data_IF_831208815787
#
_entry.id   IF_831208815787
#
_cell.length_a   1.000
_cell.length_b   1.000
_cell.length_c   1.000
_cell.angle_alpha   90.00
_cell.angle_beta   90.00
_cell.angle_gamma   90.00
#
_symmetry.space_group_name_H-M   'P 1'
#
loop_
_entity.id
_entity.type
_entity.pdbx_description
1 polymer ?
#
# COMPACT_ATOMS: atom_id res chain seq x y z
N UNK A 1 12.41 26.18 38.18
CA UNK A 1 12.20 27.11 36.88
C UNK A 1 13.87 26.70 35.82
N UNK A 2 13.32 25.37 35.07
CA UNK A 2 14.13 24.66 33.76
C UNK A 2 13.47 25.56 33.06
N UNK A 3 14.59 26.85 32.49
CA UNK A 3 13.99 27.45 31.32
C UNK A 3 14.44 26.29 29.95
N UNK A 4 13.45 25.68 29.46
CA UNK A 4 13.72 25.30 28.04
C UNK A 4 13.95 26.40 26.95
N UNK A 5 15.43 26.22 27.24
CA UNK A 5 16.38 26.78 25.42
C UNK A 5 16.01 26.07 24.43
N UNK A 6 14.96 26.76 23.17
CA UNK A 6 14.71 26.02 22.57
C UNK A 6 15.92 26.33 21.46
N UNK A 7 17.04 25.30 20.98
CA UNK A 7 18.05 25.46 20.15
C UNK A 7 18.14 25.39 18.97
N UNK A 8 16.94 25.12 18.22
CA UNK A 8 16.63 24.62 17.11
C UNK A 8 15.54 25.72 16.92
N UNK A 9 16.07 26.57 15.63
CA UNK A 9 14.68 27.38 14.61
C UNK A 9 13.84 26.07 13.85
N UNK A 10 13.27 25.51 14.51
CA UNK A 10 12.39 24.64 13.56
C UNK A 10 11.55 25.46 12.05
N UNK A 11 12.54 25.31 11.55
CA UNK A 11 12.24 25.69 9.95
C UNK A 11 10.47 25.10 9.68
N UNK A 12 9.49 25.87 9.89
CA UNK A 12 8.30 25.17 9.53
C UNK A 12 7.97 25.53 8.31
N UNK A 13 8.10 24.34 7.93
CA UNK A 13 7.69 24.32 5.95
C UNK A 13 6.44 24.26 6.24
N UNK A 14 5.82 24.92 5.03
CA UNK A 14 4.27 24.93 4.61
C UNK A 14 3.66 23.20 4.42
N UNK A 15 2.72 22.45 4.91
CA UNK A 15 2.19 21.31 4.51
C UNK A 15 1.04 22.02 2.89
N UNK A 16 1.58 21.24 1.53
CA UNK A 16 0.98 21.39 0.73
C UNK A 16 -0.09 19.66 0.64
N UNK A 17 -0.99 19.79 0.41
CA UNK A 17 -1.81 18.96 0.43
C UNK A 17 -1.89 18.32 -1.16
N UNK A 18 -2.07 19.90 -2.06
CA UNK A 18 -2.07 19.43 -3.49
C UNK A 18 -0.97 19.22 -3.94
N UNK A 19 -0.36 19.82 -3.33
CA UNK A 19 1.65 19.83 -3.84
C UNK A 19 1.44 21.04 -5.14
N UNK A 20 0.77 21.88 -5.18
CA UNK A 20 0.68 22.79 -6.26
C UNK A 20 1.55 24.32 -5.86
N UNK A 21 2.47 24.28 -4.92
CA UNK A 21 2.60 25.14 -4.30
C UNK A 21 4.25 25.18 -4.31
N UNK A 22 5.36 25.68 -4.59
CA UNK A 22 6.25 26.15 -4.35
C UNK A 22 6.97 26.47 -2.99
N UNK A 23 8.16 25.94 -2.53
CA UNK A 23 8.66 26.25 -1.37
C UNK A 23 7.84 25.54 0.14
N UNK A 24 7.54 24.56 0.10
CA UNK A 24 7.42 23.61 1.10
C UNK A 24 7.49 22.26 1.60
N UNK A 25 6.82 21.54 2.50
CA UNK A 25 7.92 20.69 3.11
C UNK A 25 8.11 19.37 2.22
N UNK A 26 7.58 19.98 0.41
CA UNK A 26 8.17 18.72 -0.04
C UNK A 26 9.57 18.79 -0.47
N UNK A 27 10.27 17.11 -0.18
CA UNK A 27 11.50 17.41 -0.36
C UNK A 27 11.91 17.93 -1.99
N UNK A 28 13.47 18.33 -1.87
CA UNK A 28 13.63 19.10 -3.62
C UNK A 28 13.66 18.21 -4.44
N UNK A 29 12.56 18.49 -5.85
CA UNK A 29 12.44 17.75 -6.88
C UNK A 29 14.04 17.57 -7.43
N UNK A 30 13.94 16.40 -8.25
CA UNK A 30 15.09 15.75 -8.70
C UNK A 30 14.95 16.77 -10.30
N UNK A 31 16.59 16.55 -11.02
CA UNK A 31 16.92 17.74 -11.65
C UNK A 31 16.74 19.11 -11.60
N UNK A 32 16.22 19.55 -13.11
CA UNK A 32 15.69 20.97 -13.09
C UNK A 32 14.32 21.15 -12.27
N UNK A 33 13.77 20.29 -11.48
CA UNK A 33 12.59 20.36 -11.11
C UNK A 33 12.63 21.13 -9.65
N UNK A 34 14.02 21.30 -8.80
CA UNK A 34 14.50 21.64 -7.45
C UNK A 34 13.78 22.98 -7.46
N UNK A 35 12.60 22.97 -6.08
CA UNK A 35 11.45 24.11 -5.92
C UNK A 35 10.74 24.53 -7.12
N UNK A 36 10.26 23.73 -7.65
CA UNK A 36 9.11 23.21 -8.37
C UNK A 36 7.45 22.82 -7.84
N UNK A 37 6.90 22.79 -7.90
CA UNK A 37 5.44 21.89 -7.49
C UNK A 37 5.56 20.43 -8.41
N UNK A 38 5.45 19.78 -7.39
CA UNK A 38 5.19 17.68 -7.78
C UNK A 38 3.99 17.89 -8.94
N UNK A 39 2.22 18.38 -8.44
CA UNK A 39 1.42 18.42 -8.96
C UNK A 39 1.17 19.52 -9.92
N UNK A 40 0.15 19.37 -11.01
CA UNK A 40 -0.54 20.07 -11.74
C UNK A 40 -2.28 19.55 -11.31
N UNK A 41 -2.83 20.71 -12.05
CA UNK A 41 -4.34 20.38 -11.88
C UNK A 41 -4.44 19.91 -12.95
N UNK A 42 -5.58 19.10 -12.95
CA UNK A 42 -6.43 18.57 -13.86
C UNK A 42 -7.23 19.08 -15.43
N UNK A 43 -6.94 19.79 -16.48
CA UNK A 43 -7.91 20.45 -16.88
C UNK A 43 -9.54 19.98 -16.41
N UNK A 44 -10.38 20.95 -16.07
CA UNK A 44 -11.60 20.92 -15.37
C UNK A 44 -11.53 20.08 -13.92
N UNK A 45 -10.56 20.04 -13.35
CA UNK A 45 -10.67 19.41 -11.60
C UNK A 45 -10.97 20.28 -10.67
N UNK A 46 -11.04 21.85 -11.43
CA UNK A 46 -11.65 22.24 -10.09
C UNK A 46 -13.01 22.50 -10.44
N UNK A 47 -14.07 22.69 -9.55
CA UNK A 47 -15.37 22.66 -9.49
C UNK A 47 -16.20 23.44 -8.04
N UNK A 48 -16.60 24.66 -8.64
CA UNK A 48 -17.52 25.50 -7.99
C UNK A 48 -18.94 24.93 -7.82
N UNK A 49 -19.49 25.08 -6.89
CA UNK A 49 -20.64 24.60 -6.82
C UNK A 49 -21.71 25.57 -5.53
N UNK A 50 -23.03 25.51 -5.37
CA UNK A 50 -23.20 26.06 -4.68
C UNK A 50 -24.55 25.57 -3.87
N UNK A 51 -24.06 24.90 -2.29
CA UNK A 51 -25.23 24.59 -1.16
C UNK A 51 -25.49 25.36 -0.07
N UNK A 52 -27.27 25.15 0.07
CA UNK A 52 -27.62 26.16 0.97
C UNK A 52 -27.06 25.91 2.59
N UNK A 53 -26.77 27.17 3.08
CA UNK A 53 -26.57 26.61 4.43
C UNK A 53 -28.07 26.35 4.77
N UNK A 54 -27.78 26.36 6.36
CA UNK A 54 -28.98 25.96 7.21
C UNK A 54 -30.47 27.37 7.50
N UNK A 55 -30.04 28.62 7.13
CA UNK A 55 -30.89 29.52 6.88
C UNK A 55 -31.41 29.40 5.07
N UNK A 56 -30.30 28.42 4.22
CA UNK A 56 -30.88 28.24 2.96
C UNK A 56 -30.29 29.45 2.10
N UNK A 57 -29.52 29.78 2.86
CA UNK A 57 -28.51 30.82 1.54
C UNK A 57 -27.63 30.02 0.54
N UNK A 58 -27.48 30.22 -0.08
CA UNK A 58 -26.12 29.46 -1.31
C UNK A 58 -25.14 29.97 -0.52
N UNK A 59 -24.33 29.41 0.02
CA UNK A 59 -22.83 28.84 0.19
C UNK A 59 -21.97 28.21 -0.98
N UNK A 60 -20.99 29.33 -1.26
CA UNK A 60 -19.95 28.72 -2.41
C UNK A 60 -19.16 27.50 -1.73
N UNK A 61 -18.86 26.48 -2.30
CA UNK A 61 -17.61 25.08 -1.91
C UNK A 61 -17.15 25.02 -3.58
N UNK A 62 -16.04 24.63 -3.15
CA UNK A 62 -14.74 24.64 -4.19
C UNK A 62 -14.41 22.83 -4.08
N UNK A 63 -14.46 22.06 -5.06
CA UNK A 63 -13.57 20.76 -4.92
C UNK A 63 -12.81 21.04 -5.94
N UNK A 64 -10.98 20.55 -5.22
CA UNK A 64 -9.91 21.04 -6.43
C UNK A 64 -9.53 19.48 -6.39
N UNK A 65 -8.70 18.99 -7.89
CA UNK A 65 -8.06 17.68 -8.09
C UNK A 65 -6.73 17.96 -8.68
N UNK A 66 -5.53 17.99 -8.03
CA UNK A 66 -4.40 17.73 -8.45
C UNK A 66 -3.47 16.45 -8.52
N UNK A 67 -2.79 16.55 -9.20
CA UNK A 67 -2.15 14.84 -10.18
C UNK A 67 -0.73 15.28 -10.20
N UNK A 68 0.18 14.57 -9.71
CA UNK A 68 1.09 14.17 -10.63
C UNK A 68 2.10 14.53 -11.66
N UNK A 69 2.48 15.60 -11.94
CA UNK A 69 3.34 16.21 -13.12
C UNK A 69 3.84 14.72 -14.37
N UNK A 70 3.73 14.97 -15.40
CA UNK A 70 4.11 14.07 -16.25
C UNK A 70 5.64 13.87 -16.16
N UNK A 71 6.17 15.25 -16.26
CA UNK A 71 7.46 15.58 -16.31
C UNK A 71 7.83 15.13 -15.23
N UNK A 72 7.68 15.63 -13.58
CA UNK A 72 8.48 15.20 -12.80
C UNK A 72 8.19 13.79 -12.46
N UNK A 73 6.88 12.96 -12.89
CA UNK A 73 6.74 11.64 -12.82
C UNK A 73 7.64 11.10 -13.56
N UNK A 74 8.70 11.17 -14.93
CA UNK A 74 9.44 10.92 -15.42
C UNK A 74 11.06 11.34 -15.24
N UNK A 75 11.25 12.41 -14.34
CA UNK A 75 12.27 12.70 -13.72
C UNK A 75 12.75 12.23 -12.18
N UNK A 76 11.33 12.05 -11.48
CA UNK A 76 11.87 10.67 -10.84
C UNK A 76 11.72 9.21 -10.44
N UNK A 77 11.84 9.05 -11.86
CA UNK A 77 11.56 7.69 -12.38
C UNK A 77 12.94 6.98 -12.93
N UNK A 78 13.46 8.43 -13.65
CA UNK A 78 15.03 8.51 -13.97
C UNK A 78 16.17 8.45 -12.31
N UNK A 79 15.66 8.93 -11.22
CA UNK A 79 15.93 8.65 -10.06
C UNK A 79 16.25 7.09 -9.65
N UNK A 80 15.35 5.65 -9.73
CA UNK A 80 15.09 4.75 -9.27
C UNK A 80 14.98 3.74 -10.58
N UNK A 81 15.64 2.48 -9.78
CA UNK A 81 15.03 1.48 -10.31
C UNK A 81 14.03 0.37 -10.48
N UNK A 82 13.32 0.37 -9.18
CA UNK A 82 12.11 0.30 -8.60
C UNK A 82 11.42 1.31 -8.41
N UNK A 83 9.98 0.86 -7.65
CA UNK A 83 9.01 1.52 -8.22
C UNK A 83 9.19 2.99 -7.35
N UNK A 84 8.85 4.05 -7.72
CA UNK A 84 8.61 5.85 -7.36
C UNK A 84 8.25 6.10 -6.12
N UNK A 85 7.15 5.06 -5.48
CA UNK A 85 6.74 5.10 -4.48
C UNK A 85 8.13 4.64 -3.51
N UNK A 86 8.49 3.78 -3.49
CA UNK A 86 9.85 4.13 -2.28
C UNK A 86 10.64 5.17 -2.62
N UNK A 87 10.80 5.80 -3.30
CA UNK A 87 12.13 7.33 -3.23
C UNK A 87 11.19 8.08 -1.89
N UNK A 88 12.01 9.50 -1.58
CA UNK A 88 11.77 10.14 -0.54
C UNK A 88 10.66 10.95 -1.04
N UNK A 89 10.41 11.36 -2.54
CA UNK A 89 8.86 11.95 -2.59
C UNK A 89 8.24 10.78 -2.74
N UNK A 90 7.85 9.40 -3.11
CA UNK A 90 6.52 8.91 -3.02
C UNK A 90 6.46 8.21 -1.10
N UNK A 91 7.34 8.03 -0.27
CA UNK A 91 7.54 8.31 0.99
C UNK A 91 6.58 9.75 1.54
N UNK A 92 6.96 10.78 0.70
CA UNK A 92 6.10 11.69 1.72
C UNK A 92 4.83 11.81 0.92
N UNK A 93 4.48 11.82 0.02
CA UNK A 93 3.18 11.54 -0.72
C UNK A 93 2.91 10.50 -0.34
N UNK A 94 2.87 9.82 0.39
CA UNK A 94 2.22 8.64 0.89
C UNK A 94 1.15 9.24 2.25
N UNK A 95 2.29 10.34 3.12
CA UNK A 95 1.40 10.98 4.16
C UNK A 95 0.27 11.75 3.59
N UNK A 96 0.13 12.64 2.69
CA UNK A 96 -0.88 13.25 2.10
C UNK A 96 -1.88 12.86 1.29
N UNK A 97 -2.34 11.27 1.68
CA UNK A 97 -3.18 10.33 1.12
C UNK A 97 -4.80 10.75 1.54
N UNK A 98 -5.63 11.44 1.12
CA UNK A 98 -6.68 11.50 0.75
C UNK A 98 -7.64 12.74 0.74
N UNK A 99 -8.61 13.31 0.82
CA UNK A 99 -9.99 14.62 0.53
C UNK A 99 -8.93 15.27 2.04
N UNK A 100 -8.64 16.08 1.39
CA UNK A 100 -7.94 17.77 2.17
C UNK A 100 -8.90 17.71 2.27
N UNK A 101 -9.73 18.24 3.91
CA UNK A 101 -10.99 19.19 3.72
C UNK A 101 -10.40 20.35 4.29
N UNK A 102 -10.85 21.73 3.83
CA UNK A 102 -10.52 23.07 4.08
C UNK A 102 -11.56 23.93 4.57
N UNK A 103 -11.19 24.56 5.80
CA UNK A 103 -12.34 25.48 6.46
C UNK A 103 -11.86 26.97 5.97
N UNK A 104 -12.24 28.31 5.58
CA UNK A 104 -11.37 29.12 5.42
C UNK A 104 -9.99 29.15 5.34
N UNK A 105 -9.80 28.21 4.16
CA UNK A 105 -8.24 28.56 4.19
C UNK A 105 -7.63 27.69 4.87
N UNK A 106 -7.82 26.79 6.05
CA UNK A 106 -6.93 26.30 6.99
C UNK A 106 -7.56 24.95 6.58
N UNK A 107 -6.47 23.77 6.71
CA UNK A 107 -6.98 22.13 6.55
C UNK A 107 -7.00 21.97 7.92
N UNK A 108 -8.47 21.47 8.05
CA UNK A 108 -9.40 21.05 9.24
C UNK A 108 -8.57 19.35 9.28
N UNK A 109 -8.49 18.85 8.74
CA UNK A 109 -8.86 17.23 8.74
C UNK A 109 -8.28 16.47 6.57
N UNK A 110 -7.44 15.35 6.90
CA UNK A 110 -7.17 14.80 5.86
C UNK A 110 -8.01 13.18 5.90
N UNK A 111 -9.03 13.12 5.00
CA UNK A 111 -9.53 11.86 5.31
C UNK A 111 -9.62 10.64 3.98
N UNK A 112 -8.49 9.69 4.32
CA UNK A 112 -8.31 8.51 3.19
C UNK A 112 -9.51 7.91 2.74
N UNK A 113 -10.92 7.75 3.42
CA UNK A 113 -12.07 6.99 3.39
C UNK A 113 -12.70 7.39 1.72
N UNK A 114 -12.41 8.63 1.47
CA UNK A 114 -12.81 9.04 0.38
C UNK A 114 -12.18 8.87 -0.90
N UNK A 115 -10.38 7.93 -0.82
CA UNK A 115 -10.09 7.64 -1.75
C UNK A 115 -10.45 6.34 -1.75
N UNK A 116 -10.68 5.71 -3.47
CA UNK A 116 -10.65 4.52 -3.82
C UNK A 116 -9.60 3.20 -3.18
N UNK A 117 -10.43 2.15 -2.45
CA UNK A 117 -9.91 1.32 -2.09
C UNK A 117 -8.66 0.41 -2.76
N UNK A 118 -9.16 0.24 -3.89
CA UNK A 118 -8.23 -0.49 -4.87
C UNK A 118 -6.87 0.59 -5.28
N UNK A 119 -6.95 1.51 -5.37
CA UNK A 119 -6.11 2.86 -5.63
C UNK A 119 -4.72 3.37 -4.44
N UNK A 120 -5.06 2.46 -3.24
CA UNK A 120 -4.20 2.31 -2.00
C UNK A 120 -2.78 2.94 -2.32
N UNK A 121 -2.16 1.65 -3.43
CA UNK A 121 -0.87 2.52 -3.43
C UNK A 121 -0.68 3.32 -4.72
N UNK A 122 -1.54 3.93 -5.49
CA UNK A 122 -1.49 4.73 -6.52
C UNK A 122 -2.07 6.16 -6.09
N UNK A 123 -2.93 5.99 -4.95
CA UNK A 123 -3.62 7.43 -4.47
C UNK A 123 -2.77 8.09 -3.91
N UNK A 124 -1.93 8.03 -3.83
CA UNK A 124 -0.63 9.17 -3.42
C UNK A 124 -0.21 10.43 -4.47
N UNK A 125 -0.62 10.02 -5.65
CA UNK A 125 -0.37 10.69 -7.16
C UNK A 125 -1.06 11.43 -7.50
N UNK A 126 -2.33 11.59 -6.50
CA UNK A 126 -3.00 12.30 -7.14
C UNK A 126 -4.11 13.11 -5.51
N UNK A 127 -4.70 14.24 -5.47
CA UNK A 127 -5.16 14.84 -4.11
C UNK A 127 -6.19 15.39 -4.66
N UNK A 128 -7.14 15.59 -3.53
CA UNK A 128 -8.75 16.22 -3.73
C UNK A 128 -8.46 16.91 -2.44
N UNK A 129 -9.17 18.35 -2.87
CA UNK A 129 -9.45 19.44 -1.60
C UNK A 129 -11.09 19.85 -1.89
N UNK A 130 -11.93 19.90 -0.26
CA UNK A 130 -12.43 20.42 -0.52
C UNK A 130 -12.31 22.03 0.37
N UNK A 131 -13.50 22.90 -0.04
CA UNK A 131 -12.88 23.92 0.47
C UNK A 131 -14.87 24.45 0.84
N UNK A 132 -14.76 25.49 1.56
CA UNK A 132 -16.06 25.90 2.29
C UNK A 132 -15.40 27.03 3.51
N UNK A 133 -16.77 28.20 3.15
CA UNK A 133 -16.97 29.21 4.85
C UNK A 133 -17.37 28.57 5.68
N UNK A 134 -17.47 28.51 6.88
CA UNK A 134 -17.43 28.81 8.16
C UNK A 134 -19.04 29.15 8.18
N UNK A 135 -20.26 29.10 7.23
CA UNK A 135 -21.16 29.14 7.57
C UNK A 135 -21.98 27.87 6.95
N UNK A 136 -20.71 26.48 6.51
CA UNK A 136 -21.71 25.66 6.16
C UNK A 136 -21.28 24.27 7.39
N UNK A 137 -20.88 25.23 8.49
CA UNK A 137 -20.01 24.19 9.69
C UNK A 137 -21.12 23.33 10.29
N UNK A 138 -22.34 23.60 10.36
CA UNK A 138 -23.73 22.71 10.79
C UNK A 138 -23.89 21.79 9.91
N UNK A 139 -23.64 22.02 8.15
CA UNK A 139 -23.90 20.79 7.80
C UNK A 139 -23.04 19.99 7.64
N UNK A 140 -21.56 20.13 7.61
CA UNK A 140 -20.75 19.69 7.57
C UNK A 140 -19.74 19.07 9.03
N UNK A 141 -21.01 19.32 9.98
CA UNK A 141 -20.73 18.53 11.55
C UNK A 141 -19.24 19.46 11.88
N UNK A 142 -18.68 20.27 11.77
CA UNK A 142 -17.72 20.76 11.99
C UNK A 142 -17.62 20.64 13.60
N UNK A 143 -16.59 19.99 14.23
CA UNK A 143 -16.44 20.00 15.53
C UNK A 143 -16.06 21.35 16.71
N UNK A 144 -16.26 21.20 17.82
CA UNK A 144 -15.77 22.75 18.31
C UNK A 144 -14.76 23.22 18.06
N UNK A 145 -13.89 21.44 18.56
CA UNK A 145 -12.25 21.97 18.34
C UNK A 145 -11.99 22.52 16.98
N UNK A 146 -12.12 22.29 16.04
CA UNK A 146 -12.63 22.57 14.76
C UNK A 146 -11.07 22.18 13.85
N UNK A 147 -11.05 20.95 14.58
CA UNK A 147 -10.45 20.01 13.93
C UNK A 147 -11.00 18.26 13.55
N UNK A 148 -12.35 18.31 13.31
CA UNK A 148 -12.24 17.27 12.58
C UNK A 148 -14.11 17.51 11.68
N UNK A 149 -14.65 17.13 11.27
CA UNK A 149 -16.02 16.99 10.33
C UNK A 149 -16.55 15.79 10.31
N UNK A 150 -18.07 15.45 11.00
CA UNK A 150 -18.44 14.51 11.34
C UNK A 150 -19.64 14.00 10.27
N UNK A 151 -20.14 14.98 9.65
CA UNK A 151 -20.87 14.34 8.61
C UNK A 151 -20.79 14.24 7.34
N UNK A 152 -19.48 14.95 6.78
CA UNK A 152 -18.93 14.39 5.84
C UNK A 152 -18.03 13.29 5.82
N UNK A 153 -18.91 12.28 5.36
CA UNK A 153 -18.72 10.86 5.31
C UNK A 153 -18.72 10.22 3.75
N UNK A 154 -18.53 9.08 3.53
CA UNK A 154 -18.33 8.51 1.87
C UNK A 154 -19.84 7.80 2.00
N UNK A 155 -20.58 8.35 1.61
CA UNK A 155 -22.05 7.68 1.82
C UNK A 155 -22.94 7.90 0.45
N UNK A 156 -23.62 6.82 -0.07
CA UNK A 156 -24.52 7.19 -1.35
C UNK A 156 -25.68 6.72 -1.07
N UNK A 157 -27.01 7.74 -1.51
CA UNK A 157 -28.52 7.66 -1.46
C UNK A 157 -28.18 5.90 -2.05
N UNK A 158 -27.93 5.49 -2.95
CA UNK A 158 -28.30 4.25 -3.51
C UNK A 158 -28.03 3.17 -2.47
N UNK A 159 -27.38 3.46 -1.44
CA UNK A 159 -26.65 2.62 -0.47
C UNK A 159 -27.79 2.91 1.35
N UNK A 160 -28.44 3.89 0.86
CA UNK A 160 -29.05 3.94 2.11
C UNK A 160 -30.28 4.02 2.03
N UNK A 161 -30.93 4.03 0.95
CA UNK A 161 -32.31 3.89 1.26
C UNK A 161 -32.98 2.97 2.00
N UNK A 162 -32.22 1.24 1.62
CA UNK A 162 -32.84 0.23 2.16
C UNK A 162 -32.50 0.43 4.13
N UNK A 163 -31.55 0.78 3.87
CA UNK A 163 -30.96 1.13 5.64
C UNK A 163 -32.02 2.18 6.38
N UNK A 164 -32.90 2.88 5.42
CA UNK A 164 -34.03 4.06 6.12
C UNK A 164 -34.88 3.34 6.12
N UNK A 165 -35.03 2.18 5.82
CA UNK A 165 -36.54 1.56 5.49
C UNK A 165 -37.57 2.08 4.53
N UNK A 166 -36.97 2.93 3.05
CA UNK A 166 -37.43 2.99 1.97
C UNK A 166 -37.56 2.25 0.72
N UNK A 167 -38.73 2.08 0.41
CA UNK A 167 -38.63 0.51 -0.55
C UNK A 167 -37.85 1.30 -2.30
N UNK A 168 -37.62 2.28 -2.51
CA UNK A 168 -36.87 2.65 -3.26
C UNK A 168 -36.09 4.45 -3.27
N UNK A 169 -34.79 4.21 -3.96
CA UNK A 169 -33.92 5.84 -3.70
C UNK A 169 -34.78 6.93 -4.05
N UNK A 170 -35.46 6.43 -4.88
CA UNK A 170 -36.43 7.82 -5.72
C UNK A 170 -37.72 8.56 -4.60
N UNK A 171 -37.93 7.71 -3.50
CA UNK A 171 -38.88 7.74 -2.33
C UNK A 171 -38.16 8.97 -1.12
N UNK A 172 -37.02 7.63 -1.03
CA UNK A 172 -35.81 8.69 0.12
C UNK A 172 -35.52 9.57 -0.30
N UNK A 173 -35.30 9.86 -1.58
CA UNK A 173 -34.99 11.18 -2.24
C UNK A 173 -35.76 12.48 -1.71
N UNK A 174 -37.13 11.93 -2.37
CA UNK A 174 -38.39 12.80 -1.73
C UNK A 174 -38.79 13.18 -0.45
N UNK A 175 -38.50 12.11 0.65
CA UNK A 175 -38.87 12.52 1.55
C UNK A 175 -37.58 13.01 2.41
N UNK A 176 -36.28 13.37 1.91
CA UNK A 176 -35.34 14.01 2.49
C UNK A 176 -35.81 15.21 1.94
N UNK A 177 -35.65 15.96 0.92
CA UNK A 177 -36.58 16.73 -0.40
C UNK A 177 -37.29 17.84 0.40
N UNK A 178 -38.36 16.87 1.13
CA UNK A 178 -39.57 17.62 1.81
C UNK A 178 -39.25 18.00 3.15
N UNK A 179 -38.38 17.05 4.33
CA UNK A 179 -37.71 17.94 5.67
C UNK A 179 -36.52 18.51 5.70
N UNK A 180 -35.63 18.93 4.45
CA UNK A 180 -34.95 19.72 3.89
C UNK A 180 -33.65 19.38 4.55
N UNK A 181 -33.25 18.18 4.47
CA UNK A 181 -32.39 17.04 5.08
C UNK A 181 -31.08 17.46 4.70
N UNK A 182 -29.78 17.68 5.71
CA UNK A 182 -28.41 17.67 5.41
C UNK A 182 -28.43 17.08 4.70
N UNK A 183 -28.08 15.79 4.40
CA UNK A 183 -28.05 14.69 3.97
C UNK A 183 -27.70 14.69 2.58
N UNK A 184 -28.85 15.69 1.91
CA UNK A 184 -28.89 16.50 0.59
C UNK A 184 -27.40 16.52 -0.13
N UNK A 185 -27.55 17.71 0.77
CA UNK A 185 -26.10 18.55 0.57
C UNK A 185 -25.37 17.32 0.45
N UNK A 186 -24.69 16.74 1.86
CA UNK A 186 -23.38 15.87 1.70
C UNK A 186 -23.47 15.04 0.57
N UNK A 187 -24.71 14.19 0.06
CA UNK A 187 -24.87 13.34 -1.42
C UNK A 187 -24.25 14.08 -2.52
N UNK A 188 -24.36 15.16 -2.22
CA UNK A 188 -24.14 16.00 -3.49
C UNK A 188 -22.74 16.40 -3.73
N UNK A 189 -22.17 16.68 -2.10
CA UNK A 189 -20.65 16.83 -2.10
C UNK A 189 -20.02 16.08 -2.72
N UNK A 190 -20.41 14.56 -1.92
CA UNK A 190 -19.81 13.34 -2.50
C UNK A 190 -19.85 12.88 -3.40
N UNK A 191 -20.74 13.07 -4.87
CA UNK A 191 -20.53 12.76 -5.94
C UNK A 191 -19.84 14.02 -6.79
N UNK A 192 -19.42 14.74 -6.46
CA UNK A 192 -18.83 15.75 -7.02
C UNK A 192 -17.11 15.14 -6.63
N UNK A 193 -17.21 15.04 -5.69
CA UNK A 193 -16.11 14.45 -5.12
C UNK A 193 -15.28 13.01 -6.38
N UNK A 194 -16.30 12.45 -6.45
CA UNK A 194 -16.30 11.20 -6.58
C UNK A 194 -16.38 11.77 -8.14
N UNK A 195 -16.77 12.23 -9.11
CA UNK A 195 -16.24 12.80 -10.28
C UNK A 195 -15.14 13.77 -10.38
N UNK A 196 -14.98 14.39 -9.22
CA UNK A 196 -13.28 14.47 -9.40
C UNK A 196 -12.01 13.45 -9.65
N UNK A 197 -12.54 12.94 -8.48
CA UNK A 197 -11.57 11.37 -8.10
C UNK A 197 -11.26 10.69 -9.36
N UNK A 198 -12.79 10.37 -10.24
CA UNK A 198 -12.80 9.52 -11.47
C UNK A 198 -11.43 10.10 -12.73
N UNK A 199 -11.63 11.39 -12.59
CA UNK A 199 -10.88 12.10 -14.06
C UNK A 199 -9.31 11.76 -13.45
N UNK A 200 -8.72 12.36 -11.84
CA UNK A 200 -7.49 11.84 -11.58
C UNK A 200 -7.49 10.64 -11.88
N UNK A 201 -7.92 9.41 -11.32
CA UNK A 201 -7.82 8.14 -11.11
C UNK A 201 -7.52 7.99 -13.03
N UNK A 202 -8.10 8.57 -13.93
CA UNK A 202 -8.03 8.44 -15.25
C UNK A 202 -6.47 8.39 -15.91
N UNK A 203 -6.04 10.07 -15.03
CA UNK A 203 -4.22 10.05 -15.52
C UNK A 203 -3.53 9.50 -14.72
N UNK A 204 -3.97 8.74 -13.21
CA UNK A 204 -2.95 8.28 -12.91
C UNK A 204 -2.71 7.04 -12.99
N UNK A 205 -3.71 6.02 -14.19
CA UNK A 205 -3.56 4.83 -14.22
C UNK A 205 -2.63 4.97 -15.98
N UNK A 206 -2.65 6.01 -16.38
CA UNK A 206 -1.67 6.44 -17.92
C UNK A 206 -0.51 6.41 -16.93
N UNK A 207 0.08 6.22 -15.87
CA UNK A 207 1.45 6.69 -15.35
C UNK A 207 1.66 4.72 -15.34
N UNK A 208 3.48 4.62 -16.03
CA UNK A 208 4.34 3.77 -15.49
C UNK A 208 5.15 4.26 -14.46
N UNK A 209 4.52 3.94 -13.08
CA UNK A 209 5.04 4.10 -11.87
C UNK A 209 6.78 3.39 -11.49
N UNK A 210 7.14 2.54 -12.14
CA UNK A 210 8.28 2.26 -12.45
C UNK A 210 9.51 2.74 -13.09
N UNK A 211 10.82 2.80 -12.13
CA UNK A 211 11.60 4.06 -12.49
C UNK A 211 12.13 3.17 -13.92
N UNK A 212 13.11 3.92 -14.19
CA UNK A 212 13.53 3.74 -15.72
C UNK A 212 15.38 4.08 -15.34
N UNK A 213 16.36 4.43 -14.52
CA UNK A 213 17.31 4.72 -14.46
C UNK A 213 18.21 2.84 -14.94
N UNK A 214 18.62 3.15 -16.60
CA UNK A 214 19.69 2.45 -16.68
C UNK A 214 21.03 2.98 -16.37
N UNK A 215 21.05 3.98 -16.02
CA UNK A 215 22.76 4.21 -15.29
C UNK A 215 22.81 3.33 -14.02
N UNK A 216 24.28 2.55 -14.14
CA UNK A 216 24.63 1.90 -13.12
C UNK A 216 23.57 1.97 -11.55
N UNK A 217 23.30 0.47 -10.74
CA UNK A 217 23.24 0.93 -8.87
C UNK A 217 23.53 2.14 -8.66
N UNK A 218 22.26 2.80 -7.92
CA UNK A 218 23.14 3.55 -7.09
C UNK A 218 24.00 3.07 -6.37
N UNK A 219 25.47 3.48 -5.89
CA UNK A 219 25.90 3.19 -4.97
C UNK A 219 25.36 3.56 -3.28
N UNK A 220 24.12 2.67 -3.44
CA UNK A 220 24.04 2.39 -1.98
C UNK A 220 25.33 1.88 -1.82
N UNK A 221 26.19 2.88 -1.01
CA UNK A 221 26.99 2.33 0.22
C UNK A 221 26.07 1.34 1.07
N UNK A 222 26.66 -0.28 0.99
CA UNK A 222 25.87 -1.30 1.55
C UNK A 222 24.94 -2.00 0.11
N UNK A 223 25.20 -2.38 -0.63
CA UNK A 223 24.54 -3.65 -1.21
C UNK A 223 23.45 -4.05 -0.79
N UNK A 224 22.02 -4.25 -0.99
CA UNK A 224 21.13 -5.12 -0.40
C UNK A 224 21.32 -5.92 -2.05
N UNK A 225 20.66 -7.53 -2.24
CA UNK A 225 20.87 -7.91 -3.41
C UNK A 225 19.70 -7.93 -3.99
N UNK A 226 19.00 -7.62 -5.13
CA UNK A 226 18.70 -7.55 -6.40
C UNK A 226 17.27 -9.00 -5.90
N UNK A 227 15.98 -8.82 -5.10
CA UNK A 227 15.27 -10.39 -4.90
C UNK A 227 14.93 -10.78 -6.26
N UNK A 228 14.99 -12.11 -5.71
CA UNK A 228 14.81 -13.12 -7.25
C UNK A 228 13.05 -12.86 -7.40
N UNK A 229 13.10 -13.34 -9.04
CA UNK A 229 12.00 -13.42 -8.96
C UNK A 229 10.68 -14.04 -8.43
N UNK A 230 11.28 -15.30 -8.00
CA UNK A 230 10.03 -16.18 -7.15
C UNK A 230 9.75 -15.82 -5.89
N UNK A 231 10.82 -15.02 -5.00
CA UNK A 231 10.31 -14.46 -3.85
C UNK A 231 9.75 -13.17 -4.28
N UNK A 232 9.74 -12.33 -5.30
CA UNK A 232 8.79 -11.43 -5.79
C UNK A 232 7.51 -11.66 -6.21
N UNK A 233 7.66 -12.82 -6.71
CA UNK A 233 6.53 -13.48 -7.41
C UNK A 233 5.23 -14.28 -6.06
N UNK A 234 6.08 -14.86 -5.13
CA UNK A 234 5.43 -15.40 -4.04
C UNK A 234 4.60 -14.15 -2.80
N UNK A 235 5.69 -13.56 -2.75
CA UNK A 235 5.13 -12.49 -1.48
C UNK A 235 4.04 -11.52 -2.43
N UNK A 236 4.01 -11.61 -3.74
CA UNK A 236 3.05 -11.02 -4.21
C UNK A 236 1.51 -12.10 -4.37
N UNK A 237 1.63 -13.12 -4.44
CA UNK A 237 0.42 -14.46 -3.99
C UNK A 237 0.08 -13.97 -2.62
N UNK A 238 0.95 -13.79 -1.66
CA UNK A 238 1.11 -14.04 -0.27
C UNK A 238 -0.08 -12.57 -0.09
N UNK A 239 0.23 -11.73 -0.34
CA UNK A 239 -0.64 -10.20 -0.24
C UNK A 239 -1.96 -10.75 -0.72
N UNK A 240 -2.00 -10.90 -2.00
CA UNK A 240 -3.62 -10.80 -2.18
C UNK A 240 -4.28 -12.13 -1.87
N UNK A 241 -3.48 -13.10 -1.03
CA UNK A 241 -4.11 -14.23 -0.04
C UNK A 241 -4.24 -13.58 1.50
N UNK A 242 -3.53 -12.79 1.65
CA UNK A 242 -3.29 -12.00 3.02
C UNK A 242 -4.71 -10.94 2.68
N UNK A 243 -5.54 -10.69 1.64
CA UNK A 243 -6.38 -9.93 1.65
C UNK A 243 -8.14 -10.83 1.97
N UNK A 244 -8.00 -12.04 1.70
CA UNK A 244 -8.41 -12.62 1.62
C UNK A 244 -9.15 -13.60 3.11
N UNK A 245 -7.93 -14.19 3.39
CA UNK A 245 -7.29 -14.53 4.81
C UNK A 245 -6.49 -14.34 5.54
N UNK A 246 -6.30 -13.28 6.32
CA UNK A 246 -5.71 -12.32 7.26
C UNK A 246 -4.87 -13.37 8.23
N UNK A 247 -3.64 -13.22 8.41
CA UNK A 247 -2.86 -13.33 9.27
C UNK A 247 -2.11 -12.65 9.77
N UNK A 248 -1.64 -13.46 11.20
CA UNK A 248 -0.78 -12.18 12.39
C UNK A 248 0.26 -11.61 11.54
N UNK A 249 0.45 -10.22 11.13
CA UNK A 249 1.40 -9.33 10.59
C UNK A 249 2.75 -10.17 11.04
N UNK A 250 4.25 -10.00 10.34
CA UNK A 250 5.37 -10.34 10.45
C UNK A 250 5.94 -9.20 11.42
N UNK A 251 6.32 -9.48 12.23
CA UNK A 251 6.75 -8.50 13.54
C UNK A 251 8.53 -8.61 13.94
N UNK A 252 8.79 -9.97 13.02
CA UNK A 252 10.16 -10.15 13.29
C UNK A 252 11.04 -8.84 13.18
N UNK A 253 12.69 -8.61 13.84
CA UNK A 253 13.51 -7.94 13.71
C UNK A 253 14.54 -8.21 13.20
N UNK A 254 15.63 -7.22 12.70
CA UNK A 254 16.98 -7.61 12.09
C UNK A 254 17.60 -8.52 12.69
N UNK A 255 17.87 -8.30 13.56
CA UNK A 255 18.59 -9.59 14.55
C UNK A 255 17.95 -11.24 14.85
N UNK A 256 16.61 -11.06 15.02
CA UNK A 256 15.91 -12.35 15.17
C UNK A 256 15.75 -12.68 13.94
N UNK A 257 15.99 -12.22 12.28
CA UNK A 257 16.24 -12.60 11.07
C UNK A 257 16.87 -13.50 10.85
N UNK A 258 17.77 -12.68 11.11
CA UNK A 258 19.48 -13.29 10.59
C UNK A 258 20.14 -14.10 11.48
N UNK A 259 19.70 -14.24 12.80
CA UNK A 259 19.61 -15.15 13.59
C UNK A 259 19.10 -16.49 13.24
N UNK A 260 17.81 -16.35 12.78
CA UNK A 260 17.17 -17.41 12.26
C UNK A 260 17.57 -18.21 10.95
N UNK A 261 18.16 -17.40 9.80
CA UNK A 261 18.73 -17.55 8.88
C UNK A 261 20.10 -18.20 8.90
N UNK A 262 20.65 -17.54 10.05
CA UNK A 262 22.28 -18.25 10.59
C UNK A 262 22.09 -19.98 10.88
N UNK A 263 20.99 -19.95 11.90
CA UNK A 263 20.44 -21.04 12.76
C UNK A 263 20.15 -22.42 11.51
N UNK A 264 19.46 -21.35 10.22
CA UNK A 264 18.96 -23.00 9.32
C UNK A 264 19.93 -23.18 7.97
N UNK A 265 21.07 -22.11 8.14
CA UNK A 265 22.24 -22.79 7.53
C UNK A 265 22.11 -21.65 5.98
N UNK A 266 21.63 -20.92 5.89
CA UNK A 266 21.54 -20.16 5.05
C UNK A 266 22.75 -18.92 4.35
N UNK A 267 23.27 -18.98 3.78
CA UNK A 267 24.94 -18.60 3.63
C UNK A 267 24.39 -16.79 2.96
N UNK A 268 25.32 -15.32 3.65
CA UNK A 268 25.02 -14.45 3.77
C UNK A 268 24.06 -13.97 4.53
N UNK A 269 23.81 -14.69 5.70
CA UNK A 269 22.26 -14.33 5.97
C UNK A 269 21.98 -12.46 6.55
N UNK A 270 22.78 -11.94 7.02
CA UNK A 270 23.21 -10.58 6.72
C UNK A 270 22.62 -9.71 6.32
N UNK A 271 23.22 -10.14 4.67
CA UNK A 271 22.74 -9.51 3.44
C UNK A 271 21.40 -9.65 2.95
N UNK A 272 20.79 -11.06 3.24
CA UNK A 272 19.46 -11.62 3.09
C UNK A 272 18.62 -11.12 3.91
N UNK A 273 18.97 -10.89 5.67
CA UNK A 273 18.12 -10.13 6.12
C UNK A 273 17.73 -9.02 5.98
N UNK A 274 18.66 -8.46 5.53
CA UNK A 274 18.72 -7.00 4.96
C UNK A 274 17.52 -6.37 3.72
N UNK A 275 18.00 -7.39 3.19
CA UNK A 275 17.17 -7.77 1.73
C UNK A 275 15.57 -7.70 2.04
N UNK A 276 15.19 -8.98 2.83
CA UNK A 276 14.05 -9.33 3.34
C UNK A 276 13.12 -8.50 3.99
N UNK A 277 14.32 -7.91 4.53
CA UNK A 277 13.63 -6.02 5.29
C UNK A 277 12.85 -5.13 4.02
N UNK A 278 14.15 -4.78 3.81
CA UNK A 278 14.06 -3.59 2.96
C UNK A 278 12.65 -3.69 1.98
N UNK A 279 12.39 -4.78 1.27
CA UNK A 279 11.47 -5.14 0.78
C UNK A 279 10.15 -5.44 1.26
N UNK A 280 10.18 -5.77 2.35
CA UNK A 280 8.83 -5.97 3.56
C UNK A 280 8.59 -7.55 3.05
N UNK A 281 9.44 -8.70 2.56
CA UNK A 281 9.30 -9.99 2.56
C UNK A 281 8.58 -10.41 3.35
N UNK A 282 7.53 -11.34 3.12
CA UNK A 282 6.61 -11.85 4.51
C UNK A 282 7.17 -13.87 4.81
N UNK A 283 7.65 -14.00 3.48
CA UNK A 283 8.29 -15.61 2.73
C UNK A 283 9.37 -15.12 1.89
N UNK A 284 10.50 -15.87 2.11
CA UNK A 284 11.43 -16.12 1.98
C UNK A 284 11.97 -17.89 1.72
N UNK A 285 12.46 -18.15 0.02
CA UNK A 285 12.82 -19.36 -0.67
C UNK A 285 14.17 -19.37 -0.46
N UNK A 286 14.48 -20.34 -0.66
CA UNK A 286 16.17 -20.36 0.13
C UNK A 286 16.03 -21.99 -0.23
N UNK A 287 17.21 -22.43 -1.73
CA UNK A 287 18.22 -23.66 -1.49
C UNK A 287 19.13 -23.77 -1.25
N UNK A 288 19.12 -24.83 -0.74
CA UNK A 288 20.24 -25.02 0.38
C UNK A 288 20.46 -27.01 0.61
N UNK A 289 21.48 -27.25 0.64
CA UNK A 289 21.84 -28.70 1.31
C UNK A 289 21.44 -28.69 2.65
N UNK A 290 20.56 -30.00 2.78
CA UNK A 290 19.97 -30.45 4.32
C UNK A 290 20.07 -31.94 3.98
N UNK A 291 20.13 -32.28 5.63
CA UNK A 291 20.31 -33.92 6.42
C UNK A 291 19.31 -34.10 6.24
N UNK A 292 18.11 -33.53 5.88
CA UNK A 292 16.42 -34.69 6.13
C UNK A 292 16.59 -35.44 4.79
N UNK A 293 15.51 -36.19 4.71
CA UNK A 293 14.76 -36.84 4.02
C UNK A 293 13.64 -36.26 3.17
N UNK A 294 13.02 -34.90 3.77
CA UNK A 294 12.14 -34.13 3.34
C UNK A 294 12.80 -33.05 2.02
N UNK A 295 12.44 -33.08 0.90
CA UNK A 295 13.02 -32.49 -0.19
C UNK A 295 12.73 -30.97 -0.25
N UNK A 296 11.87 -29.90 1.06
CA UNK A 296 11.74 -29.16 1.38
C UNK A 296 11.52 -28.79 2.65
N UNK A 297 11.65 -27.72 3.23
CA UNK A 297 11.38 -27.76 4.82
C UNK A 297 10.86 -26.29 5.16
N UNK A 298 9.82 -26.30 5.93
CA UNK A 298 9.34 -24.76 6.44
C UNK A 298 9.57 -24.32 8.00
N UNK A 299 9.99 -23.14 8.05
CA UNK A 299 9.86 -22.35 9.38
C UNK A 299 9.23 -21.28 9.35
N UNK A 300 8.26 -21.01 10.49
CA UNK A 300 7.90 -19.78 11.12
C UNK A 300 8.90 -18.93 12.11
N UNK A 301 8.48 -17.58 12.46
CA UNK A 301 8.94 -16.69 13.27
C UNK A 301 8.36 -15.62 13.13
N UNK A 302 7.19 -15.26 14.37
CA UNK A 302 6.95 -14.12 14.63
C UNK A 302 6.35 -13.24 12.74
N UNK A 303 5.68 -14.12 12.40
CA UNK A 303 4.94 -14.13 10.83
C UNK A 303 5.23 -13.70 9.85
N UNK A 304 7.00 -14.16 9.85
CA UNK A 304 7.84 -14.81 8.65
C UNK A 304 7.65 -16.00 8.80
N UNK A 305 7.78 -16.10 7.38
CA UNK A 305 8.51 -17.90 6.71
C UNK A 305 9.30 -17.79 5.95
N UNK A 306 10.23 -18.93 6.09
CA UNK A 306 11.44 -19.40 5.77
C UNK A 306 11.30 -20.56 4.80
N UNK A 307 10.75 -20.70 4.04
CA UNK A 307 10.59 -22.21 2.76
C UNK A 307 12.24 -22.46 2.54
N UNK A 308 12.55 -23.66 2.56
CA UNK A 308 13.97 -23.92 2.47
C UNK A 308 14.08 -25.47 1.53
N UNK A 309 14.53 -25.25 0.29
CA UNK A 309 14.16 -26.59 -0.46
C UNK A 309 15.50 -27.23 -0.69
N UNK A 310 15.81 -28.67 -0.27
CA UNK A 310 16.62 -29.54 0.40
C UNK A 310 17.17 -29.52 -0.75
N UNK A 311 18.10 -28.66 -1.93
CA UNK A 311 19.59 -29.64 -2.79
C UNK A 311 19.70 -30.74 -2.92
N UNK A 312 20.23 -31.17 -1.82
CA UNK A 312 20.49 -32.92 -1.60
C UNK A 312 19.39 -33.94 -1.96
N UNK A 313 18.12 -33.27 -2.20
CA UNK A 313 17.11 -34.20 -2.16
C UNK A 313 17.11 -34.97 -3.44
N UNK A 314 16.52 -36.15 -4.04
CA UNK A 314 16.44 -36.20 -5.20
C UNK A 314 15.64 -36.17 -6.21
N UNK A 315 14.23 -35.25 -5.40
CA UNK A 315 13.45 -34.30 -6.38
C UNK A 315 14.66 -33.18 -7.04
N UNK A 316 15.18 -32.59 -6.12
CA UNK A 316 15.46 -31.29 -6.24
C UNK A 316 16.92 -31.35 -7.59
N UNK A 317 17.74 -32.59 -7.39
CA UNK A 317 18.42 -32.95 -8.44
C UNK A 317 18.56 -33.44 -10.01
N UNK A 318 16.72 -34.64 -9.87
CA UNK A 318 16.72 -35.25 -10.94
C UNK A 318 15.13 -34.36 -11.80
N UNK A 319 14.34 -33.72 -10.63
CA UNK A 319 13.59 -32.38 -11.23
C UNK A 319 13.35 -30.78 -11.78
N UNK A 320 14.23 -30.26 -10.39
CA UNK A 320 14.35 -29.01 -10.04
C UNK A 320 14.89 -28.52 -11.25
N UNK A 321 16.50 -29.05 -10.91
CA UNK A 321 17.52 -28.70 -11.96
C UNK A 321 17.06 -28.66 -13.15
N UNK A 322 16.50 -30.01 -13.69
CA UNK A 322 16.29 -30.12 -15.08
C UNK A 322 14.73 -29.16 -15.84
N UNK A 323 14.16 -28.88 -14.90
CA UNK A 323 13.20 -27.89 -15.48
C UNK A 323 13.58 -26.44 -15.95
N UNK A 324 13.15 -25.79 -17.03
CA UNK A 324 13.16 -24.10 -17.26
C UNK A 324 12.67 -23.61 -16.09
N UNK A 325 12.93 -22.32 -16.08
CA UNK A 325 13.08 -21.72 -15.07
C UNK A 325 11.54 -21.26 -14.89
N UNK A 326 10.87 -20.79 -15.98
CA UNK A 326 9.26 -20.68 -15.25
C UNK A 326 8.94 -21.93 -14.72
N UNK A 327 9.17 -23.35 -15.87
CA UNK A 327 8.31 -24.29 -14.75
C UNK A 327 9.02 -24.43 -13.15
N UNK A 328 9.89 -23.92 -12.92
CA UNK A 328 10.60 -24.63 -11.70
C UNK A 328 10.18 -23.25 -10.67
N UNK A 329 9.85 -22.05 -11.40
CA UNK A 329 9.21 -20.98 -10.39
C UNK A 329 7.94 -21.26 -9.81
N UNK A 330 6.94 -21.64 -10.68
CA UNK A 330 6.01 -22.00 -10.72
C UNK A 330 5.67 -23.52 -9.31
N UNK A 331 6.87 -24.24 -9.48
CA UNK A 331 6.89 -25.50 -8.37
C UNK A 331 7.14 -25.09 -7.15
N UNK A 332 8.17 -24.09 -7.03
CA UNK A 332 8.74 -23.40 -6.38
C UNK A 332 6.89 -22.20 -5.26
N UNK A 333 6.81 -22.19 -6.30
CA UNK A 333 5.03 -21.21 -5.57
C UNK A 333 4.57 -22.33 -4.95
N UNK A 334 3.64 -23.41 -5.58
CA UNK A 334 2.98 -24.43 -4.88
C UNK A 334 3.57 -25.13 -3.45
N UNK A 335 4.91 -24.80 -3.42
CA UNK A 335 5.29 -25.54 -2.65
C UNK A 335 5.67 -24.11 -1.33
N UNK A 336 5.37 -22.98 -1.44
CA UNK A 336 4.90 -21.85 -1.00
C UNK A 336 3.93 -21.82 -0.61
N UNK A 337 3.12 -22.53 -1.14
CA UNK A 337 1.08 -22.54 -1.02
C UNK A 337 1.47 -23.65 0.33
N UNK A 338 2.03 -24.86 0.13
CA UNK A 338 2.11 -25.30 1.24
C UNK A 338 2.90 -24.98 2.31
N UNK A 339 3.59 -24.33 2.33
CA UNK A 339 4.37 -22.90 3.51
C UNK A 339 3.30 -22.28 4.01
N UNK A 340 2.74 -21.53 3.34
CA UNK A 340 1.23 -20.99 3.62
C UNK A 340 0.42 -21.68 4.40
N UNK A 341 0.10 -22.81 4.21
CA UNK A 341 -1.27 -23.39 4.78
C UNK A 341 -0.61 -23.89 6.12
N UNK A 342 0.87 -24.46 6.34
CA UNK A 342 1.43 -24.90 7.41
C UNK A 342 1.34 -23.57 8.61
N UNK A 343 1.39 -22.09 8.21
CA UNK A 343 1.51 -20.88 8.75
C UNK A 343 0.33 -21.12 9.24
N UNK A 344 -1.22 -21.21 8.84
CA UNK A 344 -2.37 -20.62 9.03
C UNK A 344 -2.95 -21.82 9.79
N UNK A 345 -1.80 -23.30 9.85
CA UNK A 345 -2.49 -24.16 10.77
C UNK A 345 -2.91 -23.83 12.33
N UNK A 346 -3.30 -23.69 12.70
CA UNK A 346 -3.27 -23.68 14.30
C UNK A 346 -3.40 -24.36 15.54
N UNK A 347 -3.51 -25.64 14.54
CA UNK A 347 -3.67 -26.71 15.65
C UNK A 347 -1.99 -27.55 15.32
N UNK A 348 -1.53 -27.57 16.44
CA UNK A 348 -0.19 -28.08 17.43
C UNK A 348 -0.25 -29.70 16.39
N UNK A 349 -1.33 -30.04 16.57
CA UNK A 349 -1.10 -31.76 16.66
C UNK A 349 -1.42 -31.94 14.85
N UNK A 350 -2.23 -31.06 14.43
CA UNK A 350 -2.27 -30.87 12.56
C UNK A 350 -0.81 -30.87 12.07
N UNK A 351 0.26 -29.50 12.80
CA UNK A 351 0.69 -28.94 12.28
C UNK A 351 1.68 -30.08 12.21
N UNK A 352 2.22 -31.02 13.37
CA UNK A 352 2.84 -32.02 13.43
C UNK A 352 2.61 -32.77 12.39
N UNK A 353 1.30 -33.36 11.59
CA UNK A 353 1.15 -34.16 11.32
C UNK A 353 1.10 -33.60 9.38
N UNK A 354 1.14 -32.55 9.35
CA UNK A 354 1.82 -32.06 7.98
C UNK A 354 3.32 -31.79 7.86
N UNK A 355 4.08 -31.63 9.13
CA UNK A 355 5.31 -31.60 9.01
C UNK A 355 6.02 -33.61 9.01
N UNK A 356 5.47 -34.39 9.23
CA UNK A 356 5.15 -35.65 9.05
C UNK A 356 5.19 -36.11 8.24
N UNK A 357 3.68 -35.47 7.36
CA UNK A 357 3.71 -35.80 5.77
C UNK A 357 4.60 -35.03 4.90
N UNK A 358 5.64 -33.88 4.88
CA UNK A 358 6.01 -33.36 4.11
C UNK A 358 7.40 -35.04 4.16
N UNK A 359 7.99 -34.94 5.27
CA UNK A 359 8.91 -35.89 5.19
C UNK A 359 8.47 -37.91 4.69
N UNK A 360 7.31 -38.21 4.99
CA UNK A 360 7.32 -38.86 4.12
C UNK A 360 6.74 -39.29 2.90
N UNK A 361 6.43 -37.47 2.31
CA UNK A 361 6.56 -37.40 0.62
C UNK A 361 7.77 -37.52 0.24
N UNK A 362 9.01 -37.20 1.12
CA UNK A 362 9.93 -37.05 0.67
C UNK A 362 10.97 -38.13 0.15
N UNK A 363 10.15 -39.24 1.22
CA UNK A 363 11.21 -40.52 1.40
C UNK A 363 10.55 -41.41 0.29
N UNK A 364 9.04 -41.27 0.27
CA UNK A 364 8.52 -41.71 -1.16
C UNK A 364 9.06 -40.92 -2.31
N UNK A 365 9.34 -40.01 -2.58
CA UNK A 365 10.34 -39.46 -3.45
C UNK A 365 11.64 -39.95 -3.85
N UNK A 366 12.30 -40.08 -2.48
CA UNK A 366 13.43 -40.57 -3.17
C UNK A 366 13.64 -42.21 -3.44
N UNK A 367 12.43 -42.94 -2.78
CA UNK A 367 12.69 -44.20 -3.21
C UNK A 367 11.48 -44.48 -4.85
N UNK A 368 11.23 -43.53 -5.31
CA UNK A 368 10.77 -43.57 -6.55
C UNK A 368 11.65 -42.98 -7.36
N UNK A 369 12.31 -42.14 -6.84
CA UNK A 369 13.05 -41.23 -8.15
C UNK A 369 14.26 -41.32 -8.17
N UNK A 370 15.46 -42.03 -6.96
CA UNK A 370 16.37 -42.16 -6.87
C UNK A 370 16.85 -43.93 -8.17
N UNK A 371 17.40 -43.33 -9.17
CA UNK A 371 17.66 -44.07 -10.42
C UNK A 371 19.23 -45.26 -10.10
N UNK A 372 19.40 -45.45 -8.92
CA UNK A 372 20.13 -46.49 -8.54
C UNK A 372 19.71 -48.09 -8.71
N UNK A 373 19.87 -47.96 -10.47
CA UNK A 373 19.88 -49.82 -10.93
C UNK A 373 20.66 -49.16 -11.52
#
# INVERSE_FOLDING_TARGET
>A
NSLYIVNEEHQFSANDPLYLFKDTSLPDLPAEFAGESMFEYVDDSEYDFYIPDEHGVEQKVTIRGSVLKKSVLDAIRATTSGFIGSTVWGKHAAKNYGLSIVRSGRELALSPEFINPSYKDKGRWYGIEISFDPSLDNIFGVTNNKQHVVNLKMMKESEDYEREGFESEQDYRSDLLANNDPKLRIYEVVRHIKEVEQKLIKRVDTYNLKGTSVIGKPTVDGGAPEVDPVNSAINQKNKEREELHPTAPATITKEELEDQLKTTGVDNAEEKAKTILDHQLQVWVEEQPMATEAFFDVSTKKGFTLLQINSNHVFSKNILSKLPESQREAIEICLAGWARMERECVSEKKLKQLEMARRDWGQLLDDYLDDEE
#
